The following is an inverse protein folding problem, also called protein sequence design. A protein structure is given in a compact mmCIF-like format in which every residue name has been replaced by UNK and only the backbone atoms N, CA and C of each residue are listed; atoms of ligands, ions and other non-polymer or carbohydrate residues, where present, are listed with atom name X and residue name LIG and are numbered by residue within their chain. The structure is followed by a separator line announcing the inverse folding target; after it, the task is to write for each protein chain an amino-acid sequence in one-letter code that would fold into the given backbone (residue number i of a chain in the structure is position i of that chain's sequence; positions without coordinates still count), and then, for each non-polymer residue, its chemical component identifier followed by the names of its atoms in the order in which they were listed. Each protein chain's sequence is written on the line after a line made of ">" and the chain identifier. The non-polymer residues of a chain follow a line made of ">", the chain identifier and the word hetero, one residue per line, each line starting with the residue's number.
data_IF_148397198282
#
_entry.id   IF_148397198282
#
_cell.length_a   1.000
_cell.length_b   1.000
_cell.length_c   1.000
_cell.angle_alpha   90.00
_cell.angle_beta   90.00
_cell.angle_gamma   90.00
#
_symmetry.space_group_name_H-M   'P 1'
#
loop_
_entity.id
_entity.type
_entity.pdbx_description
1 polymer ?
#
# COMPACT_ATOMS: atom_id res chain seq x y z
N UNK A 1 -13.49 6.84 1.10
CA UNK A 1 -13.70 5.71 0.31
C UNK A 1 -12.23 5.45 0.33
N UNK A 2 -11.75 4.28 -1.27
CA UNK A 2 -9.95 3.83 -1.21
C UNK A 2 -10.51 3.22 -2.80
N UNK A 3 -9.70 4.15 -3.51
CA UNK A 3 -9.40 3.91 -4.88
C UNK A 3 -8.33 3.45 -4.72
N UNK A 4 -8.67 1.84 -6.01
CA UNK A 4 -7.70 0.95 -6.41
C UNK A 4 -7.35 1.09 -7.74
N UNK A 5 -6.77 1.46 -8.66
CA UNK A 5 -6.21 1.33 -10.28
C UNK A 5 -6.49 0.06 -10.53
N UNK A 6 -6.65 0.17 -11.78
CA UNK A 6 -7.07 -1.10 -12.44
C UNK A 6 -5.35 -1.92 -12.33
N UNK A 7 -5.67 -3.43 -12.40
CA UNK A 7 -3.95 -4.41 -11.92
C UNK A 7 -3.27 -4.23 -10.86
N UNK A 8 -3.99 -2.92 -10.10
CA UNK A 8 -2.75 -2.94 -8.96
C UNK A 8 -3.33 -4.59 -8.19
N UNK A 9 -1.66 -4.37 -7.63
CA UNK A 9 -1.86 -6.39 -6.87
C UNK A 9 -1.58 -5.93 -5.08
N UNK A 10 -2.47 -5.91 -4.01
CA UNK A 10 -2.16 -5.55 -2.94
C UNK A 10 -2.50 -7.19 -2.22
N UNK A 11 -1.52 -6.93 -0.95
CA UNK A 11 -1.48 -8.33 -0.41
C UNK A 11 -0.96 -8.15 0.86
N UNK A 12 -1.33 -8.32 1.88
CA UNK A 12 -1.15 -8.03 4.01
C UNK A 12 -0.95 -6.37 3.44
N UNK A 13 -1.96 -5.94 3.47
CA UNK A 13 -1.53 -4.58 3.53
C UNK A 13 -3.19 -3.77 4.22
N UNK A 14 -2.69 -2.61 5.09
CA UNK A 14 -3.43 -1.92 5.69
C UNK A 14 -3.50 -0.61 4.77
N UNK A 15 -4.60 0.11 4.49
CA UNK A 15 -5.14 0.90 3.85
C UNK A 15 -5.89 1.93 3.92
N UNK A 16 -5.14 3.27 4.47
CA UNK A 16 -6.12 4.34 5.22
C UNK A 16 -7.42 4.97 4.34
N UNK A 17 -8.37 5.82 4.94
CA UNK A 17 -9.32 6.42 4.39
C UNK A 17 -9.08 7.30 2.82
N UNK A 18 -9.15 7.44 1.87
CA UNK A 18 -9.00 8.28 0.92
C UNK A 18 -7.82 8.32 0.63
N UNK A 19 -7.70 7.18 0.33
CA UNK A 19 -5.91 6.90 -0.30
C UNK A 19 -6.59 6.47 -1.53
N UNK A 20 -5.63 6.68 -2.74
CA UNK A 20 -5.47 6.17 -4.40
C UNK A 20 -4.31 5.62 -4.76
N UNK A 21 -4.62 4.33 -4.97
CA UNK A 21 -3.91 3.58 -5.30
C UNK A 21 -3.59 3.74 -6.96
N UNK A 22 -2.39 3.95 -7.25
CA UNK A 22 -2.00 4.04 -9.13
C UNK A 22 -2.31 2.28 -9.82
N UNK A 23 -2.66 2.72 -11.10
CA UNK A 23 -3.11 1.53 -11.91
C UNK A 23 -1.38 0.92 -11.85
N UNK A 24 -1.65 -0.85 -11.79
CA UNK A 24 -0.14 -1.31 -11.90
C UNK A 24 0.59 -1.36 -10.75
N UNK A 25 0.16 -1.10 -9.53
CA UNK A 25 1.02 -0.94 -8.34
C UNK A 25 0.82 -2.27 -7.35
N UNK A 26 1.96 -2.56 -6.89
CA UNK A 26 2.12 -3.75 -6.42
C UNK A 26 2.56 -3.49 -5.05
N UNK A 27 2.09 -3.88 -4.31
CA UNK A 27 2.20 -3.53 -2.62
C UNK A 27 1.97 -4.99 -1.76
N UNK A 28 3.00 -5.31 -0.82
CA UNK A 28 3.27 -6.47 -0.33
C UNK A 28 3.18 -7.33 -0.29
N UNK A 29 3.80 -7.72 -2.34
CA UNK A 29 4.42 -9.24 -2.55
C UNK A 29 6.19 -8.85 -2.28
N UNK A 30 6.76 -7.66 -2.22
CA UNK A 30 7.98 -7.39 -1.83
C UNK A 30 8.36 -6.14 -0.96
N UNK A 31 8.44 -6.94 0.40
CA UNK A 31 8.63 -6.11 1.44
C UNK A 31 9.56 -5.33 1.52
N UNK A 32 10.90 -5.95 0.71
CA UNK A 32 11.73 -4.86 1.25
C UNK A 32 12.14 -3.58 0.30
N UNK A 33 11.19 -3.57 -0.65
CA UNK A 33 11.22 -2.78 -1.74
C UNK A 33 9.78 -1.49 -0.81
N UNK A 34 9.03 -2.58 -0.50
CA UNK A 34 7.54 -1.61 0.38
C UNK A 34 8.22 -0.70 1.14
N UNK A 35 9.01 -1.47 2.30
CA UNK A 35 9.80 -0.74 3.44
C UNK A 35 10.41 0.71 2.64
N UNK A 36 11.21 0.71 1.70
CA UNK A 36 11.64 2.08 1.10
C UNK A 36 10.56 2.72 0.78
N UNK A 37 9.28 2.37 0.60
CA UNK A 37 8.51 3.30 0.28
C UNK A 37 7.35 3.62 0.98
N UNK A 38 6.96 2.72 2.01
CA UNK A 38 5.95 2.84 3.00
C UNK A 38 6.42 2.32 4.64
N UNK A 39 5.56 2.26 5.20
CA UNK A 39 5.62 1.60 6.71
C UNK A 39 5.28 0.55 6.64
N UNK A 40 6.37 -0.71 6.89
CA UNK A 40 6.16 -2.33 7.18
C UNK A 40 6.22 -2.44 8.60
N UNK A 41 5.35 -3.55 9.53
CA UNK A 41 5.32 -3.66 10.55
C UNK A 41 6.00 -5.30 10.51
N UNK A 42 6.84 -5.31 11.51
CA UNK A 42 7.87 -6.63 12.06
C UNK A 42 6.95 -7.65 11.30
N UNK A 43 5.48 -7.86 11.16
CA UNK A 43 4.69 -9.09 10.81
C UNK A 43 4.52 -9.07 9.64
N UNK A 44 5.22 -7.97 8.86
CA UNK A 44 5.38 -8.42 6.96
C UNK A 44 4.03 -8.03 6.92
N UNK A 45 3.23 -6.74 7.54
CA UNK A 45 2.02 -5.75 7.45
C UNK A 45 2.14 -4.27 6.49
N UNK A 46 2.18 -4.31 5.67
CA UNK A 46 2.29 -2.73 4.48
C UNK A 46 0.93 -1.80 5.24
N UNK A 47 1.60 -0.86 6.09
CA UNK A 47 0.77 0.25 6.00
C UNK A 47 1.01 1.71 4.76
N UNK A 48 -0.30 2.18 4.62
CA UNK A 48 -0.36 2.93 3.56
C UNK A 48 -0.91 4.34 4.73
N UNK A 49 -0.72 5.45 5.33
CA UNK A 49 -1.36 6.34 5.54
C UNK A 49 -2.05 7.45 4.47
N UNK A 50 -2.64 8.10 5.22
CA UNK A 50 -3.81 8.76 4.60
C UNK A 50 -2.67 9.80 4.15
N UNK A 51 -2.15 10.02 2.73
CA UNK A 51 -1.77 10.87 2.39
C UNK A 51 -2.64 12.71 2.70
N UNK A 52 -2.52 13.27 3.82
CA UNK A 52 -3.12 14.50 4.27
C UNK A 52 -2.20 15.67 3.16
N UNK A 53 -2.97 17.03 2.33
CA UNK A 53 -2.05 17.94 1.64
C UNK A 53 -0.98 18.21 2.94
#
# INVERSE_FOLDING_TARGET
>A
NVDIGRHARIKRTIIDKNVKIPQRTVIGYNLEEDRKKYHVSPEGIVVIPRTEP
#
